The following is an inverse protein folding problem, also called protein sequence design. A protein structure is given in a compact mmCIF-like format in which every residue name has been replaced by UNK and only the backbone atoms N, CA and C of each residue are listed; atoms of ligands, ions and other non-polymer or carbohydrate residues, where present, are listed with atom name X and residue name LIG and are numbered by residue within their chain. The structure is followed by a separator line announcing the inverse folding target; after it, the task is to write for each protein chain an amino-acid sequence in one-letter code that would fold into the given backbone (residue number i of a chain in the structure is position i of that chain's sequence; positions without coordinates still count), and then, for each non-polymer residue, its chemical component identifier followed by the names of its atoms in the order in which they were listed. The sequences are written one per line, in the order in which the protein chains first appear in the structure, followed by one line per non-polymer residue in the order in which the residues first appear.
data_IF_963711882804
#
_entry.id   IF_963711882804
#
_cell.length_a   1.000
_cell.length_b   1.000
_cell.length_c   1.000
_cell.angle_alpha   90.00
_cell.angle_beta   90.00
_cell.angle_gamma   90.00
#
_symmetry.space_group_name_H-M   'P 1'
#
loop_
_entity.id
_entity.type
_entity.pdbx_description
1 polymer ?
#
# COMPACT_ATOMS: atom_id res chain seq x y z
N UNK A 1 -2.42 -25.10 5.24
CA UNK A 1 -2.16 -24.92 6.20
C UNK A 1 -3.72 -24.84 7.24
N UNK A 2 -3.69 -24.75 8.65
CA UNK A 2 -5.15 -24.67 8.98
C UNK A 2 -5.24 -23.05 9.47
N UNK A 3 -6.40 -22.27 9.24
CA UNK A 3 -6.36 -20.78 9.38
C UNK A 3 -5.65 -20.50 10.60
N UNK A 4 -5.01 -19.50 11.56
CA UNK A 4 -4.55 -19.47 12.27
C UNK A 4 -5.09 -18.34 13.54
N UNK A 5 -6.52 -18.23 12.47
CA UNK A 5 -7.48 -17.00 13.34
C UNK A 5 -6.68 -16.16 13.21
N UNK A 6 -7.43 -14.94 13.52
CA UNK A 6 -7.37 -13.16 13.59
C UNK A 6 -6.04 -13.06 13.94
N UNK A 7 -4.99 -12.11 13.28
CA UNK A 7 -3.84 -12.15 13.78
C UNK A 7 -4.04 -10.43 14.40
N UNK A 8 -3.48 -10.48 15.94
CA UNK A 8 -3.87 -9.41 16.74
C UNK A 8 -2.41 -8.43 16.77
N UNK A 9 -2.74 -6.83 16.50
CA UNK A 9 -1.29 -6.49 17.42
C UNK A 9 -0.55 -6.29 15.98
N UNK A 10 1.18 -5.52 16.50
CA UNK A 10 2.21 -5.64 15.56
C UNK A 10 3.23 -6.18 15.46
N UNK A 11 3.05 -7.11 16.78
CA UNK A 11 4.15 -7.66 17.23
C UNK A 11 4.96 -8.72 16.20
N UNK A 12 5.96 -9.17 16.27
CA UNK A 12 6.60 -9.83 14.86
C UNK A 12 6.35 -9.30 13.63
N UNK A 13 5.81 -8.19 13.25
CA UNK A 13 5.54 -7.54 12.11
C UNK A 13 6.58 -6.18 11.87
N UNK A 14 6.73 -6.11 10.65
CA UNK A 14 7.76 -4.80 10.18
C UNK A 14 7.09 -3.67 9.44
N UNK A 15 6.68 -2.29 10.44
CA UNK A 15 6.45 -1.34 9.69
C UNK A 15 6.59 -1.22 8.02
N UNK A 16 5.82 -0.56 7.36
CA UNK A 16 6.01 -0.25 5.82
C UNK A 16 5.28 0.56 5.33
N UNK A 17 5.92 1.61 5.36
CA UNK A 17 5.32 3.53 4.67
C UNK A 17 4.99 2.94 3.39
N UNK A 18 3.96 3.62 3.07
CA UNK A 18 3.50 3.51 1.15
C UNK A 18 3.17 5.16 1.05
N UNK A 19 3.69 5.89 0.43
CA UNK A 19 3.43 6.67 -0.02
C UNK A 19 3.13 6.92 -1.41
N UNK A 20 1.91 7.44 -1.86
CA UNK A 20 1.48 8.05 -3.06
C UNK A 20 1.35 9.14 -3.49
N UNK A 21 2.01 9.53 -4.29
CA UNK A 21 1.72 11.38 -5.25
C UNK A 21 0.88 10.84 -6.17
N UNK A 22 0.16 12.13 -5.89
CA UNK A 22 -0.62 12.15 -7.34
C UNK A 22 0.09 13.38 -8.67
N UNK A 23 0.14 13.06 -9.20
CA UNK A 23 0.31 13.56 -10.47
C UNK A 23 -0.39 13.93 -11.59
N UNK A 24 -1.52 13.80 -11.24
CA UNK A 24 -2.75 14.07 -12.17
C UNK A 24 -3.03 15.28 -12.03
N UNK A 25 -4.01 15.60 -13.33
CA UNK A 25 -4.92 16.95 -12.58
C UNK A 25 -6.18 16.42 -12.00
N UNK A 26 -6.42 15.31 -11.82
CA UNK A 26 -7.46 15.57 -10.60
C UNK A 26 -7.51 14.30 -9.34
N UNK A 27 -8.66 14.59 -8.64
CA UNK A 27 -8.53 13.51 -7.72
C UNK A 27 -8.84 12.25 -7.48
N UNK A 28 -7.47 11.75 -6.75
CA UNK A 28 -7.58 9.97 -7.02
C UNK A 28 -8.67 9.47 -5.31
N UNK A 29 -9.26 8.36 -5.70
CA UNK A 29 -9.45 7.56 -4.52
C UNK A 29 -8.74 6.73 -4.09
N UNK A 30 -8.50 6.29 -3.14
CA UNK A 30 -7.28 5.36 -3.08
C UNK A 30 -7.81 4.22 -1.80
N UNK A 31 -7.77 3.04 -2.60
CA UNK A 31 -8.67 2.20 -1.47
C UNK A 31 -7.63 0.66 -1.05
N UNK A 32 -7.67 -0.04 -0.25
CA UNK A 32 -7.01 -1.79 -0.30
C UNK A 32 -8.33 -2.04 -0.31
N UNK A 33 -7.99 -3.30 -0.97
CA UNK A 33 -8.69 -4.59 -1.35
C UNK A 33 -8.24 -5.56 -0.01
N UNK A 34 -9.40 -5.73 0.92
CA UNK A 34 -8.86 -6.94 2.00
C UNK A 34 -9.53 -8.18 1.81
N UNK A 35 -10.66 -7.89 0.78
CA UNK A 35 -10.80 -9.69 0.36
C UNK A 35 -11.58 -9.76 -0.95
N UNK A 36 -12.08 -9.94 -1.82
CA UNK A 36 -12.97 -10.21 -3.45
C UNK A 36 -14.00 -9.20 -3.49
N UNK A 37 -14.40 -9.37 -1.90
CA UNK A 37 -16.08 -8.54 -2.17
C UNK A 37 -15.65 -6.75 -1.29
N UNK A 38 -14.49 -7.02 -0.51
CA UNK A 38 -14.55 -5.96 0.56
C UNK A 38 -13.03 -5.37 0.37
N UNK A 39 -13.32 -3.72 0.50
CA UNK A 39 -12.39 -2.48 0.05
C UNK A 39 -12.51 -1.59 1.58
N UNK A 40 -11.09 -1.13 2.05
CA UNK A 40 -10.92 -0.05 3.10
C UNK A 40 -11.18 0.92 2.18
N UNK A 41 -11.16 2.45 2.69
CA UNK A 41 -10.70 3.00 2.15
C UNK A 41 -9.27 4.23 3.01
N UNK A 42 -8.24 4.47 2.23
CA UNK A 42 -7.33 4.54 2.33
C UNK A 42 -7.41 6.09 2.33
N UNK A 43 -7.83 6.62 1.82
CA UNK A 43 -7.88 8.25 1.18
C UNK A 43 -7.96 8.83 -0.13
N UNK A 44 -8.62 10.14 0.06
CA UNK A 44 -8.77 10.71 -1.50
C UNK A 44 -7.42 11.76 -1.46
N UNK A 45 -6.54 11.64 -2.51
CA UNK A 45 -5.86 12.53 -2.87
C UNK A 45 -5.95 13.81 -3.93
N UNK A 46 -5.55 14.90 -3.46
CA UNK A 46 -5.72 16.00 -4.29
C UNK A 46 -4.75 15.99 -5.84
N UNK A 47 -4.83 16.85 -6.74
CA UNK A 47 -3.99 16.84 -7.78
C UNK A 47 -2.98 17.55 -7.21
N UNK A 48 -1.43 17.20 -7.05
CA UNK A 48 -0.18 17.35 -6.56
C UNK A 48 0.31 16.85 -5.17
N UNK A 49 -0.82 16.23 -4.59
CA UNK A 49 -0.71 15.76 -3.24
C UNK A 49 -0.17 14.45 -3.13
N UNK A 50 -0.36 14.23 -1.98
CA UNK A 50 0.46 12.73 -1.49
C UNK A 50 -1.07 12.15 -0.12
N UNK A 51 -0.31 10.98 -0.45
CA UNK A 51 -1.21 9.69 0.74
C UNK A 51 0.08 9.15 1.18
N UNK A 52 0.05 8.98 2.65
CA UNK A 52 0.62 8.15 3.25
C UNK A 52 0.24 7.03 4.36
N UNK A 53 0.24 5.69 3.96
CA UNK A 53 -0.22 4.47 4.64
C UNK A 53 0.96 3.80 5.35
N UNK A 54 0.48 3.22 6.67
CA UNK A 54 1.45 2.17 7.10
C UNK A 54 0.64 1.07 6.84
N UNK A 55 1.59 -0.12 6.06
CA UNK A 55 1.40 -1.65 6.08
C UNK A 55 2.28 -2.05 6.92
N UNK A 56 1.64 -3.34 7.51
CA UNK A 56 2.63 -4.51 8.31
C UNK A 56 2.84 -5.35 7.40
N UNK A 57 4.58 -5.64 7.34
CA UNK A 57 4.65 -6.59 6.34
C UNK A 57 4.99 -7.63 7.51
N UNK A 58 4.78 -9.12 7.14
CA UNK A 58 4.99 -10.29 8.26
C UNK A 58 6.11 -10.71 7.38
N UNK A 59 6.98 -10.85 7.47
CA UNK A 59 8.31 -11.60 7.03
C UNK A 59 8.18 -12.74 6.79
N UNK A 60 7.54 -13.68 7.76
CA UNK A 60 7.41 -14.88 7.37
C UNK A 60 6.63 -15.07 5.97
N UNK A 61 5.53 -14.95 5.92
CA UNK A 61 4.63 -14.92 4.76
C UNK A 61 5.00 -14.07 3.50
N UNK A 62 5.29 -12.89 3.90
CA UNK A 62 5.71 -11.67 2.69
C UNK A 62 3.97 -10.71 2.58
N UNK A 63 3.16 -11.03 3.69
CA UNK A 63 1.95 -10.56 3.16
C UNK A 63 2.03 -8.75 3.95
N UNK A 64 1.33 -8.36 3.25
CA UNK A 64 1.32 -6.62 3.78
C UNK A 64 -0.29 -6.64 4.39
N UNK A 65 -0.35 -6.24 5.67
CA UNK A 65 -1.33 -5.84 6.78
C UNK A 65 -1.67 -4.48 6.80
N UNK A 66 -3.33 -4.11 6.19
CA UNK A 66 -3.90 -3.34 7.33
C UNK A 66 -4.27 -3.18 8.52
N UNK A 67 -4.19 -2.66 9.70
CA UNK A 67 -4.50 -2.24 10.57
C UNK A 67 -6.03 -2.16 10.72
N UNK A 68 -7.39 -2.86 11.01
CA UNK A 68 -8.24 -2.03 11.68
C UNK A 68 -8.23 -1.32 12.66
N UNK A 69 -9.72 -1.18 13.03
CA UNK A 69 -10.55 -0.21 14.22
C UNK A 69 -9.71 -0.94 15.49
N UNK A 70 -9.62 -2.09 15.18
CA UNK A 70 -9.90 -3.13 16.69
C UNK A 70 -8.41 -3.38 16.81
N UNK A 71 -7.00 -3.25 16.13
CA UNK A 71 -5.62 -3.79 15.57
C UNK A 71 -5.64 -5.46 15.32
N UNK A 72 -6.54 -5.36 14.15
CA UNK A 72 -6.06 -6.70 13.64
C UNK A 72 -5.76 -6.53 12.39
N UNK A 73 -4.61 -7.85 11.93
CA UNK A 73 -4.44 -7.50 10.48
C UNK A 73 -4.77 -7.91 9.79
N UNK A 74 -5.42 -7.10 8.98
CA UNK A 74 -6.21 -6.92 7.69
C UNK A 74 -5.53 -7.50 6.16
N UNK A 75 -5.02 -8.78 6.09
CA UNK A 75 -3.70 -9.03 5.00
C UNK A 75 -4.86 -7.92 3.46
N UNK A 76 -3.71 -7.28 2.79
CA UNK A 76 -4.38 -6.72 1.86
C UNK A 76 -3.53 -6.96 0.12
N UNK A 77 -4.82 -7.40 -0.42
CA UNK A 77 -5.11 -8.21 -1.69
C UNK A 77 -4.04 -7.15 -2.63
N UNK A 78 -4.94 -5.80 -2.54
CA UNK A 78 -3.81 -5.14 -3.78
C UNK A 78 -4.68 -3.71 -3.21
N UNK A 79 -3.66 -2.50 -3.44
CA UNK A 79 -4.01 -1.32 -3.55
C UNK A 79 -4.50 -0.73 -4.70
N UNK A 80 -5.75 0.00 -5.49
CA UNK A 80 -6.13 0.89 -5.99
C UNK A 80 -6.09 1.97 -5.49
N UNK A 81 -5.71 2.86 -6.53
CA UNK A 81 -6.21 4.33 -6.67
C UNK A 81 -7.00 4.66 -8.17
N UNK A 82 -7.91 5.22 -7.79
CA UNK A 82 -8.72 5.95 -9.13
C UNK A 82 -9.50 6.88 -8.98
N UNK A 83 -9.72 7.53 -10.00
CA UNK A 83 -10.24 8.99 -10.88
C UNK A 83 -12.19 8.21 -11.54
N UNK A 84 -12.48 9.12 -11.50
CA UNK A 84 -13.88 9.08 -12.54
C UNK A 84 -13.85 8.17 -13.46
N UNK A 85 -12.97 8.30 -14.16
CA UNK A 85 -12.55 7.59 -14.79
C UNK A 85 -11.39 6.56 -15.77
N UNK A 86 -10.58 6.35 -14.79
CA UNK A 86 -9.63 5.21 -14.81
C UNK A 86 -9.01 4.63 -13.51
N UNK A 87 -8.78 3.46 -13.32
CA UNK A 87 -8.09 3.06 -12.05
C UNK A 87 -6.75 2.38 -12.39
N UNK A 88 -5.57 2.97 -11.32
CA UNK A 88 -3.94 2.00 -11.01
C UNK A 88 -3.88 0.90 -10.16
N UNK A 89 -3.53 -0.28 -10.63
CA UNK A 89 -2.82 -0.93 -9.20
C UNK A 89 -1.72 -0.37 -8.46
N UNK A 90 -1.26 -0.75 -7.76
CA UNK A 90 -0.14 -0.19 -7.37
C UNK A 90 0.98 -1.83 -7.03
N UNK A 91 2.08 -2.08 -7.51
CA UNK A 91 2.80 -3.48 -7.86
C UNK A 91 3.36 -3.25 -6.01
N UNK A 92 2.35 -3.72 -5.33
CA UNK A 92 3.49 -3.96 -4.14
C UNK A 92 4.04 -5.61 -3.79
N UNK A 93 5.05 -5.21 -3.12
CA UNK A 93 6.45 -6.45 -2.96
C UNK A 93 6.06 -7.54 -2.11
N UNK A 94 5.03 -8.40 -2.08
CA UNK A 94 4.59 -9.29 -1.51
C UNK A 94 5.80 -10.74 -0.80
N UNK A 95 6.56 -10.34 -1.03
CA UNK A 95 7.82 -11.06 -1.17
C UNK A 95 8.41 -12.18 0.92
N UNK A 96 8.54 -12.91 0.89
CA UNK A 96 9.03 -13.33 2.23
C UNK A 96 10.31 -12.87 2.71
N UNK A 97 10.90 -13.11 3.93
CA UNK A 97 12.09 -12.42 4.22
C UNK A 97 11.72 -11.12 4.89
N UNK A 98 12.50 -10.21 5.06
CA UNK A 98 13.13 -9.03 5.36
C UNK A 98 12.56 -7.95 3.94
N UNK A 99 12.35 -7.34 4.64
CA UNK A 99 11.89 -5.93 3.20
C UNK A 99 13.24 -5.21 2.86
N UNK A 100 13.37 -5.45 1.33
CA UNK A 100 14.99 -4.67 0.77
C UNK A 100 14.29 -3.00 0.54
N UNK A 101 14.86 -2.36 1.28
CA UNK A 101 14.63 -0.86 0.90
C UNK A 101 15.72 -0.18 0.67
N UNK A 102 15.78 0.96 0.14
CA UNK A 102 16.64 1.98 0.10
C UNK A 102 17.54 2.25 1.23
N UNK A 103 19.30 3.28 0.89
CA UNK A 103 19.46 2.89 2.05
C UNK A 103 19.41 3.59 3.52
N UNK A 104 20.19 2.69 4.57
CA UNK A 104 18.99 3.06 5.76
C UNK A 104 20.12 3.89 6.91
N UNK A 105 19.53 4.97 6.93
CA UNK A 105 19.74 5.70 7.86
C UNK A 105 19.82 4.83 9.71
N UNK A 106 20.41 5.28 10.59
CA UNK A 106 20.53 4.11 11.57
C UNK A 106 19.32 4.45 12.72
N UNK A 107 18.74 3.98 13.01
CA UNK A 107 17.11 4.10 14.04
C UNK A 107 16.10 3.22 13.55
N UNK A 108 16.00 1.99 13.78
CA UNK A 108 14.62 1.29 13.32
C UNK A 108 13.45 1.77 12.27
N UNK A 109 13.90 2.28 10.97
CA UNK A 109 13.64 2.92 9.64
C UNK A 109 12.43 2.14 9.36
N UNK A 110 11.23 2.36 9.33
CA UNK A 110 10.42 1.67 8.31
C UNK A 110 10.66 1.72 7.07
N UNK A 111 10.46 -0.04 6.60
CA UNK A 111 10.58 0.34 4.71
C UNK A 111 9.26 1.17 4.17
N UNK A 112 10.26 2.04 3.52
CA UNK A 112 9.18 3.02 2.30
C UNK A 112 9.17 2.41 1.47
N UNK A 113 8.18 2.76 0.27
CA UNK A 113 7.74 2.27 -0.42
C UNK A 113 6.94 3.61 -1.24
N UNK A 114 7.59 4.00 -2.40
CA UNK A 114 6.90 5.53 -3.25
C UNK A 114 6.39 4.97 -4.51
N UNK A 115 5.33 5.80 -4.35
CA UNK A 115 4.39 5.57 -5.60
C UNK A 115 4.29 6.81 -6.42
N UNK A 116 4.25 7.18 -7.56
CA UNK A 116 3.72 8.33 -8.58
C UNK A 116 2.85 8.03 -9.41
N UNK A 117 1.79 8.49 -9.17
CA UNK A 117 0.53 8.24 -10.38
C UNK A 117 0.21 9.22 -11.23
N UNK A 118 -0.07 8.75 -12.45
CA UNK A 118 0.55 10.01 -13.61
C UNK A 118 -0.86 9.49 -14.28
N UNK A 119 -1.20 10.45 -15.22
CA UNK A 119 -2.29 10.03 -16.44
C UNK A 119 -1.55 9.64 -17.41
N UNK A 120 -1.57 8.45 -17.71
CA UNK A 120 -1.25 7.51 -19.66
C UNK A 120 -1.66 7.81 -20.73
N UNK A 121 -1.29 7.74 -21.57
CA UNK A 121 -2.29 7.66 -22.82
C UNK A 121 -3.26 6.92 -23.40
N UNK A 122 -2.96 5.34 -22.92
CA UNK A 122 -4.05 4.39 -23.60
C UNK A 122 -5.13 3.93 -22.09
N UNK A 123 -3.89 3.69 -21.40
CA UNK A 123 -4.79 3.23 -20.05
C UNK A 123 -5.30 4.14 -18.90
N UNK A 124 -4.77 5.58 -19.30
CA UNK A 124 -5.59 6.40 -18.05
C UNK A 124 -5.18 7.38 -17.09
N UNK A 125 -4.81 5.64 -16.49
CA UNK A 125 -3.55 5.69 -15.29
C UNK A 125 -3.03 5.25 -14.47
N UNK A 126 -1.58 5.41 -14.64
CA UNK A 126 -0.72 4.58 -14.04
C UNK A 126 -0.10 5.12 -12.77
N UNK A 127 0.07 3.86 -11.85
CA UNK A 127 1.11 4.62 -10.45
C UNK A 127 2.48 3.00 -10.43
N UNK A 128 3.18 4.15 -10.72
CA UNK A 128 4.69 3.25 -10.47
C UNK A 128 5.42 4.16 -9.57
N UNK A 129 6.22 2.64 -8.93
CA UNK A 129 7.37 3.23 -7.98
C UNK A 129 8.09 3.98 -8.21
N UNK A 130 8.52 5.46 -7.55
CA UNK A 130 9.02 6.35 -7.75
C UNK A 130 10.46 5.84 -7.83
N UNK A 131 11.31 5.78 -8.93
CA UNK A 131 12.99 5.57 -9.07
C UNK A 131 12.74 4.13 -10.40
N UNK A 132 12.76 4.19 -11.46
CA UNK A 132 13.21 3.29 -12.63
C UNK A 132 13.67 4.73 -13.64
#
# INVERSE_FOLDING_TARGET
MPYSGIVHGTEGAEPVEISIANETDTSLDCRAALAHWYSDELGRIAPGDRLTVTLWHDGETGVLNLMNATDDRMPVEAIWCASDAARARLDLPMTAGPMKTGPMTAGKAAASLHFSCKSGDEAGLSCATAGE
#
